data_IF_199205141985
#
_entry.id   IF_199205141985
#
_cell.length_a   1.000
_cell.length_b   1.000
_cell.length_c   1.000
_cell.angle_alpha   90.00
_cell.angle_beta   90.00
_cell.angle_gamma   90.00
#
_symmetry.space_group_name_H-M   'P 1'
#
loop_
_entity.id
_entity.type
_entity.pdbx_description
1 polymer ?
#
# COMPACT_ATOMS: atom_id res chain seq x y z
N UNK A 1 20.75 -49.43 -6.99
CA UNK A 1 19.79 -48.05 -7.58
C UNK A 1 19.26 -47.72 -6.50
N UNK A 2 19.36 -46.51 -6.17
CA UNK A 2 18.18 -45.58 -5.06
C UNK A 2 17.09 -45.02 -6.09
N UNK A 3 16.12 -45.71 -5.95
CA UNK A 3 14.38 -45.90 -6.36
C UNK A 3 14.30 -43.97 -5.85
N UNK A 4 14.28 -43.20 -6.22
CA UNK A 4 13.56 -41.41 -5.85
C UNK A 4 12.35 -41.80 -5.69
N UNK A 5 10.97 -41.68 -4.74
CA UNK A 5 9.81 -41.62 -4.88
C UNK A 5 9.70 -40.27 -5.35
N UNK A 6 9.18 -40.04 -6.63
CA UNK A 6 8.65 -38.66 -6.76
C UNK A 6 7.31 -38.11 -5.88
N UNK A 7 7.67 -37.19 -4.93
CA UNK A 7 6.74 -37.05 -4.06
C UNK A 7 5.51 -36.22 -5.08
N UNK A 8 4.03 -36.61 -4.96
CA UNK A 8 3.34 -35.90 -6.03
C UNK A 8 2.83 -34.51 -6.32
N UNK A 9 3.48 -33.71 -5.16
CA UNK A 9 3.20 -32.35 -5.58
C UNK A 9 4.64 -31.60 -5.94
N UNK A 10 4.81 -30.69 -6.56
CA UNK A 10 5.86 -29.70 -6.58
C UNK A 10 6.13 -28.83 -4.96
N UNK A 11 6.90 -28.68 -5.12
CA UNK A 11 7.48 -27.93 -4.10
C UNK A 11 8.24 -26.63 -4.48
N UNK A 12 7.69 -25.34 -4.45
CA UNK A 12 8.32 -24.20 -5.19
C UNK A 12 10.27 -23.82 -3.75
N UNK A 13 9.98 -24.55 -2.77
CA UNK A 13 11.06 -24.77 -1.94
C UNK A 13 12.58 -25.10 -2.33
N UNK A 14 12.40 -26.10 -3.72
CA UNK A 14 13.44 -26.56 -4.43
C UNK A 14 14.12 -26.10 -5.80
N UNK A 15 12.99 -25.10 -5.92
CA UNK A 15 13.50 -24.18 -7.11
C UNK A 15 14.45 -22.96 -6.58
N UNK A 16 16.11 -22.97 -7.41
CA UNK A 16 16.70 -21.58 -7.63
C UNK A 16 16.09 -20.55 -6.93
N UNK A 17 16.70 -19.65 -5.75
CA UNK A 17 16.50 -18.05 -5.74
C UNK A 17 15.90 -17.16 -6.91
N UNK A 18 16.23 -17.02 -7.87
CA UNK A 18 16.03 -16.79 -8.96
C UNK A 18 14.58 -16.58 -9.93
N UNK A 19 14.60 -18.18 -9.94
CA UNK A 19 13.09 -18.91 -10.28
C UNK A 19 12.29 -18.97 -9.56
N UNK A 20 12.22 -18.54 -8.35
CA UNK A 20 11.33 -18.51 -7.66
C UNK A 20 10.65 -17.17 -7.53
N UNK A 21 11.21 -16.06 -7.56
CA UNK A 21 10.83 -15.10 -8.10
C UNK A 21 9.98 -14.44 -9.36
N UNK A 22 10.05 -15.44 -10.45
CA UNK A 22 9.85 -15.58 -11.45
C UNK A 22 8.60 -16.27 -11.55
N UNK A 23 7.44 -16.22 -10.94
CA UNK A 23 6.27 -16.72 -11.02
C UNK A 23 5.84 -16.91 -12.24
N UNK A 24 5.29 -16.09 -13.19
CA UNK A 24 5.07 -16.23 -14.32
C UNK A 24 6.13 -17.03 -15.62
N UNK A 25 7.22 -17.76 -15.26
CA UNK A 25 7.79 -18.07 -16.08
C UNK A 25 6.92 -19.56 -16.07
N UNK A 26 6.29 -20.49 -14.90
CA UNK A 26 5.22 -21.59 -14.90
C UNK A 26 3.56 -21.15 -14.68
N UNK A 27 3.57 -19.71 -14.01
CA UNK A 27 2.14 -19.72 -13.52
C UNK A 27 1.15 -18.82 -14.72
N UNK A 28 0.16 -18.70 -15.50
CA UNK A 28 -0.55 -17.61 -15.93
C UNK A 28 -0.73 -16.52 -14.98
N UNK A 29 -0.70 -15.51 -15.10
CA UNK A 29 -1.32 -14.12 -14.42
C UNK A 29 -2.61 -14.20 -14.64
N UNK A 30 -3.27 -14.02 -13.76
CA UNK A 30 -5.28 -13.75 -13.80
C UNK A 30 -5.32 -12.37 -14.82
N UNK A 31 -6.33 -12.88 -15.54
CA UNK A 31 -6.61 -11.61 -16.29
C UNK A 31 -7.91 -10.41 -16.09
N UNK A 32 -7.82 -10.61 -14.53
CA UNK A 32 -8.64 -9.09 -13.86
C UNK A 32 -8.07 -8.17 -13.29
N UNK A 33 -8.93 -7.01 -13.91
CA UNK A 33 -8.60 -5.75 -14.00
C UNK A 33 -7.66 -5.05 -13.07
N UNK A 34 -7.30 -5.99 -11.80
CA UNK A 34 -6.50 -5.90 -10.38
C UNK A 34 -4.88 -6.32 -11.13
N UNK A 35 -4.50 -7.42 -11.44
CA UNK A 35 -3.59 -8.35 -11.99
C UNK A 35 -3.08 -7.49 -13.30
N UNK A 36 -3.82 -6.79 -14.11
CA UNK A 36 -3.78 -5.82 -15.21
C UNK A 36 -2.72 -4.94 -15.33
N UNK A 37 -2.96 -4.30 -14.00
CA UNK A 37 -3.10 -2.68 -13.85
C UNK A 37 -1.43 -2.96 -13.20
N UNK A 38 -0.93 -4.21 -12.59
CA UNK A 38 0.10 -4.70 -11.67
C UNK A 38 1.53 -4.85 -12.92
N UNK A 39 2.47 -4.57 -13.39
CA UNK A 39 3.65 -5.13 -13.11
C UNK A 39 4.68 -5.84 -12.56
N UNK A 40 4.35 -5.93 -11.08
CA UNK A 40 5.14 -6.21 -10.02
C UNK A 40 5.63 -7.59 -10.37
N UNK A 41 6.05 -8.26 -9.27
CA UNK A 41 6.12 -8.90 -8.45
C UNK A 41 5.34 -9.91 -7.78
N UNK A 42 4.95 -11.20 -8.70
CA UNK A 42 3.68 -12.03 -7.88
C UNK A 42 3.76 -11.80 -6.55
N UNK A 43 4.72 -12.12 -6.23
CA UNK A 43 5.45 -12.21 -4.55
C UNK A 43 5.21 -11.03 -3.77
N UNK A 44 5.25 -9.67 -4.44
CA UNK A 44 4.95 -8.49 -3.71
C UNK A 44 3.22 -8.49 -2.51
N UNK A 45 2.78 -9.42 -3.49
CA UNK A 45 1.35 -9.80 -2.77
C UNK A 45 1.09 -11.04 -2.09
N UNK A 46 1.22 -12.18 -2.79
CA UNK A 46 1.36 -13.69 -3.20
C UNK A 46 2.69 -14.30 -2.03
N UNK A 47 2.42 -15.15 -1.39
CA UNK A 47 2.68 -16.34 -0.84
C UNK A 47 3.10 -17.68 -1.78
N UNK A 48 4.08 -18.54 -1.63
CA UNK A 48 4.47 -19.55 -2.38
C UNK A 48 3.51 -20.73 -1.35
N UNK A 49 3.60 -20.22 -0.06
CA UNK A 49 2.72 -20.84 1.03
C UNK A 49 1.13 -20.95 1.15
N UNK A 50 1.04 -19.83 1.03
CA UNK A 50 -0.80 -19.27 1.06
C UNK A 50 -0.93 -18.37 0.04
N UNK A 51 -0.97 -19.03 -1.32
CA UNK A 51 -1.36 -18.01 -2.30
C UNK A 51 -2.99 -17.23 -2.40
N UNK A 52 -3.66 -17.68 -1.66
CA UNK A 52 -5.05 -17.32 -1.56
C UNK A 52 -5.64 -17.37 -0.36
N UNK A 53 -6.12 -16.06 0.13
CA UNK A 53 -6.38 -14.34 -0.41
C UNK A 53 -4.69 -13.94 -0.36
N UNK A 54 -4.49 -13.13 -0.96
CA UNK A 54 -3.31 -12.30 -0.89
C UNK A 54 -2.73 -11.64 0.66
N UNK A 55 -1.20 -11.53 1.01
CA UNK A 55 -0.91 -11.06 2.11
C UNK A 55 -0.61 -10.29 2.05
N UNK A 56 -0.55 -9.31 1.13
CA UNK A 56 -0.39 -7.80 1.35
C UNK A 56 -1.17 -7.12 1.69
N UNK A 57 -1.20 -6.19 2.58
CA UNK A 57 -1.86 -5.58 3.75
C UNK A 57 -1.82 -3.88 3.48
N UNK A 58 -2.44 -3.37 2.64
CA UNK A 58 -2.14 -1.66 2.07
C UNK A 58 -2.15 -1.25 3.76
N UNK A 59 -3.02 -1.43 4.80
CA UNK A 59 -3.26 -0.90 5.73
C UNK A 59 -2.41 -0.57 6.71
N UNK A 60 -1.16 -1.07 6.52
CA UNK A 60 0.11 -1.51 7.37
C UNK A 60 1.06 0.04 6.79
N UNK A 61 0.64 0.81 5.47
CA UNK A 61 1.02 2.01 5.22
C UNK A 61 0.58 3.13 4.87
N UNK A 62 -0.83 2.73 4.46
CA UNK A 62 -1.75 3.86 4.34
C UNK A 62 -3.37 3.19 4.53
N UNK A 63 -4.29 4.05 5.04
CA UNK A 63 -5.56 3.06 5.19
C UNK A 63 -6.66 3.87 4.41
N UNK A 64 -7.06 3.49 3.51
CA UNK A 64 -8.18 3.61 2.83
C UNK A 64 -9.44 3.97 3.56
N UNK A 65 -9.89 5.37 3.87
CA UNK A 65 -11.00 5.49 4.71
C UNK A 65 -12.34 5.07 3.97
N UNK A 66 -12.97 4.62 4.65
CA UNK A 66 -14.33 4.19 4.13
C UNK A 66 -14.55 3.47 2.23
N UNK A 67 -15.67 4.68 1.67
CA UNK A 67 -16.19 4.60 0.35
C UNK A 67 -15.00 4.61 -0.27
N UNK A 68 -13.84 5.17 -0.22
CA UNK A 68 -12.49 5.35 -1.08
C UNK A 68 -11.73 4.29 -1.52
N UNK A 69 -12.21 3.88 -2.52
CA UNK A 69 -12.07 2.35 -4.04
C UNK A 69 -11.40 2.88 -4.59
N UNK A 70 -10.20 3.62 -4.28
CA UNK A 70 -9.13 4.01 -5.51
C UNK A 70 -8.54 3.02 -6.38
N UNK A 71 -8.35 3.21 -7.79
CA UNK A 71 -7.31 2.22 -8.44
C UNK A 71 -5.53 2.24 -7.78
N UNK A 72 -5.06 1.58 -7.88
CA UNK A 72 -3.47 1.18 -7.58
C UNK A 72 -2.61 2.81 -8.27
N UNK A 73 -3.19 2.91 -9.43
CA UNK A 73 -2.34 3.86 -10.27
C UNK A 73 -2.94 5.69 -9.95
N UNK A 74 -3.71 5.27 -9.30
CA UNK A 74 -4.07 6.61 -8.79
C UNK A 74 -2.92 7.37 -7.69
N UNK A 75 -2.16 6.48 -6.95
CA UNK A 75 -0.87 6.89 -6.04
C UNK A 75 0.57 6.52 -6.81
N UNK A 76 0.10 4.98 -7.42
CA UNK A 76 1.31 4.67 -8.30
C UNK A 76 1.74 4.75 -9.58
N UNK A 77 2.23 5.56 -9.75
CA UNK A 77 2.19 6.08 -10.78
C UNK A 77 3.20 5.62 -11.99
N UNK A 78 2.92 4.99 -13.20
CA UNK A 78 3.76 3.79 -13.76
C UNK A 78 3.95 2.64 -13.55
N UNK A 79 2.61 2.44 -12.71
CA UNK A 79 3.44 0.68 -11.93
C UNK A 79 4.64 1.05 -11.08
N UNK A 80 4.87 1.82 -10.95
CA UNK A 80 6.37 1.92 -9.81
C UNK A 80 5.57 1.63 -8.18
N UNK A 81 5.41 0.79 -7.66
CA UNK A 81 5.10 0.08 -6.58
C UNK A 81 5.83 0.91 -5.03
N UNK A 82 7.38 1.27 -5.37
CA UNK A 82 8.36 1.71 -4.50
C UNK A 82 7.76 2.93 -4.38
N UNK A 83 7.58 3.85 -5.07
CA UNK A 83 7.07 5.51 -5.31
C UNK A 83 5.74 5.29 -5.35
N UNK A 84 4.92 6.34 -4.13
CA UNK A 84 3.17 7.32 -4.71
C UNK A 84 3.40 8.75 -4.45
N UNK A 85 2.32 9.04 -5.12
CA UNK A 85 1.65 10.75 -4.71
C UNK A 85 0.47 10.88 -4.21
N UNK A 86 0.45 11.75 -3.57
CA UNK A 86 -0.82 12.61 -2.46
C UNK A 86 -1.49 13.08 -3.91
N UNK A 87 -0.78 13.18 -4.61
CA UNK A 87 -1.73 14.30 -5.52
C UNK A 87 -2.59 14.15 -6.64
N UNK A 88 -3.17 12.85 -6.55
CA UNK A 88 -4.04 12.32 -7.71
C UNK A 88 -5.06 12.19 -7.01
N UNK A 89 -5.18 12.31 -5.97
CA UNK A 89 -6.76 12.42 -5.57
C UNK A 89 -7.97 13.64 -5.63
N UNK A 90 -7.47 14.78 -4.66
CA UNK A 90 -8.10 15.94 -4.94
C UNK A 90 -6.56 17.15 -4.73
N UNK A 91 -7.06 18.35 -4.62
CA UNK A 91 -6.20 19.67 -4.31
C UNK A 91 -5.21 19.29 -3.18
N UNK A 92 -3.72 18.52 -3.72
CA UNK A 92 -2.94 18.49 -3.28
C UNK A 92 -1.68 19.21 -4.05
N UNK A 93 -1.65 20.10 -4.52
CA UNK A 93 -0.72 20.64 -5.11
C UNK A 93 0.40 20.85 -4.39
N UNK A 94 2.04 20.48 -4.55
CA UNK A 94 3.06 20.48 -3.80
C UNK A 94 3.08 22.25 -3.39
N UNK A 95 2.88 23.16 -4.01
CA UNK A 95 2.79 24.52 -3.56
C UNK A 95 1.63 24.77 -2.00
N UNK A 96 0.45 24.39 -2.36
CA UNK A 96 -0.68 24.52 -1.67
C UNK A 96 0.37 23.72 -0.07
N UNK A 97 0.04 22.87 -0.15
CA UNK A 97 0.46 21.70 1.14
C UNK A 97 1.60 22.39 1.33
N UNK A 98 2.71 22.53 1.15
CA UNK A 98 3.95 23.74 1.15
C UNK A 98 4.02 24.44 2.45
N UNK A 99 2.69 25.71 1.65
CA UNK A 99 2.13 26.74 2.59
C UNK A 99 1.60 26.38 3.32
N UNK A 100 0.56 25.39 3.76
CA UNK A 100 -0.12 25.53 5.46
C UNK A 100 1.04 24.65 6.10
N UNK A 101 1.53 23.50 5.66
CA UNK A 101 2.94 23.23 6.55
C UNK A 101 3.56 24.39 7.39
N UNK A 102 4.31 24.95 6.50
CA UNK A 102 5.01 26.19 6.79
C UNK A 102 4.63 26.78 7.86
N UNK A 103 2.99 27.33 7.57
CA UNK A 103 2.36 27.76 8.59
C UNK A 103 2.35 27.11 9.99
N UNK A 104 1.99 25.92 9.99
CA UNK A 104 2.02 25.17 11.33
C UNK A 104 3.83 24.63 12.04
N UNK A 105 4.66 25.45 11.07
CA UNK A 105 6.02 25.17 11.27
C UNK A 105 6.55 23.71 11.12
N UNK A 106 6.20 23.22 10.48
CA UNK A 106 6.48 21.63 9.59
C UNK A 106 6.80 22.34 8.65
N UNK A 107 8.35 21.65 8.36
CA UNK A 107 9.18 22.17 6.99
C UNK A 107 10.02 20.92 6.70
N UNK A 108 9.73 19.07 7.32
CA UNK A 108 10.10 18.18 6.49
C UNK A 108 8.94 17.23 6.49
N UNK A 109 8.31 17.24 5.34
CA UNK A 109 7.03 16.62 5.23
C UNK A 109 7.36 15.83 3.53
N UNK A 110 8.29 15.12 3.28
CA UNK A 110 8.72 14.75 2.34
C UNK A 110 7.85 13.04 2.66
N UNK A 111 8.27 12.65 3.47
CA UNK A 111 7.39 11.47 3.95
C UNK A 111 5.89 11.56 4.18
N UNK A 112 5.31 11.37 3.27
CA UNK A 112 4.05 11.75 4.11
C UNK A 112 3.26 11.11 4.80
N UNK A 113 3.38 9.76 4.92
CA UNK A 113 2.54 8.38 5.31
C UNK A 113 3.25 8.57 6.91
N UNK A 114 4.29 9.54 7.38
CA UNK A 114 5.26 9.68 8.61
C UNK A 114 3.88 9.93 9.58
N UNK A 115 3.04 10.96 8.72
CA UNK A 115 1.85 12.06 9.83
C UNK A 115 0.75 11.31 9.13
N UNK A 116 0.47 11.49 8.09
CA UNK A 116 -0.62 11.03 7.45
C UNK A 116 -1.11 9.64 7.27
N UNK A 117 -1.56 8.85 7.68
CA UNK A 117 -1.70 7.15 7.50
C UNK A 117 -3.24 7.09 6.80
N UNK A 118 -3.89 7.94 6.92
CA UNK A 118 -5.17 7.66 6.15
C UNK A 118 -5.87 9.70 5.13
N UNK A 119 -6.46 9.67 4.62
CA UNK A 119 -7.05 10.82 4.24
C UNK A 119 -7.91 11.67 4.81
N UNK A 120 -8.06 11.30 6.37
CA UNK A 120 -8.81 11.91 7.43
C UNK A 120 -7.97 12.88 8.19
N UNK A 121 -8.22 14.02 8.16
CA UNK A 121 -7.54 15.29 8.63
C UNK A 121 -7.07 15.29 9.95
N UNK A 122 -8.33 14.83 10.55
CA UNK A 122 -8.07 14.52 12.35
C UNK A 122 -7.37 13.16 12.79
N UNK A 123 -6.97 12.17 11.86
CA UNK A 123 -5.96 10.74 11.78
C UNK A 123 -4.46 11.37 11.81
N UNK A 124 -4.04 12.18 11.66
CA UNK A 124 -3.01 13.32 12.30
C UNK A 124 -2.16 12.67 12.91
N UNK A 125 -0.93 12.10 12.60
CA UNK A 125 0.35 11.78 13.54
C UNK A 125 1.18 12.40 13.75
N UNK A 126 2.13 13.10 14.68
CA UNK A 126 2.93 14.05 14.89
C UNK A 126 4.19 13.06 15.72
N UNK A 127 4.71 12.35 14.92
CA UNK A 127 6.36 11.90 15.87
C UNK A 127 6.96 12.51 16.96
N UNK A 128 7.46 12.57 17.63
CA UNK A 128 7.99 13.07 19.07
C UNK A 128 7.16 13.74 19.35
N UNK A 129 6.03 14.88 19.71
CA UNK A 129 5.39 15.56 19.90
C UNK A 129 4.52 14.14 21.23
N UNK A 130 4.67 14.13 22.35
CA UNK A 130 4.06 13.47 23.32
C UNK A 130 2.68 13.94 23.08
N UNK A 131 1.33 12.74 23.41
CA UNK A 131 -0.10 12.98 23.40
C UNK A 131 -0.37 13.82 24.36
N UNK A 132 -0.64 15.41 24.11
CA UNK A 132 -1.75 15.76 25.58
C UNK A 132 -2.87 15.56 24.38
N UNK A 133 -3.42 14.31 25.41
CA UNK A 133 -4.71 14.63 25.80
C UNK A 133 -5.98 15.30 24.18
N UNK A 134 -6.60 14.33 23.62
CA UNK A 134 -7.92 14.38 23.42
C UNK A 134 -8.64 15.59 24.39
N UNK A 135 -9.47 16.87 23.59
CA UNK A 135 -10.55 17.55 23.22
C UNK A 135 -11.40 16.89 22.37
N UNK A 136 -12.11 15.63 22.53
CA UNK A 136 -13.21 15.87 21.59
C UNK A 136 -14.05 17.04 21.08
N UNK A 137 -14.05 16.73 19.64
CA UNK A 137 -14.77 18.16 18.78
C UNK A 137 -15.95 17.72 18.76
N UNK A 138 -16.96 17.58 19.22
CA UNK A 138 -18.43 17.24 19.15
C UNK A 138 -18.78 17.03 17.63
N UNK A 139 -19.14 15.76 17.42
CA UNK A 139 -19.98 15.61 15.83
C UNK A 139 -21.40 16.67 16.05
N UNK A 140 -20.69 18.01 15.03
CA UNK A 140 -22.40 18.27 14.97
C UNK A 140 -23.22 17.64 14.09
N UNK A 141 -24.09 16.87 13.96
CA UNK A 141 -24.86 16.71 12.93
C UNK A 141 -25.57 17.95 12.01
N UNK A 142 -25.29 18.10 11.00
CA UNK A 142 -26.18 19.03 10.31
C UNK A 142 -27.17 17.66 9.65
N UNK A 143 -28.09 18.14 10.07
CA UNK A 143 -29.78 17.55 9.36
C UNK A 143 -30.11 18.59 8.31
N UNK A 144 -30.31 18.63 7.59
CA UNK A 144 -31.11 19.39 6.58
C UNK A 144 -31.33 18.62 5.20
#
# INVERSE_FOLDING_TARGET
MKRFRIEGRFKHALLQMEARKECQSCHKSPADSLHQQITGNCNQCHTDEKWVPATFDHAKYFVFDRDHNVKCATCHVRSDYSRYTCYGCHEHTPEKIRREHVEEGIRDFKDCVECHRSADKHDIRMPGRGRESEKGHGKERDDD
#
